data_IF_390035074223
#
_entry.id   IF_390035074223
#
_cell.length_a   1.000
_cell.length_b   1.000
_cell.length_c   1.000
_cell.angle_alpha   90.00
_cell.angle_beta   90.00
_cell.angle_gamma   90.00
#
_symmetry.space_group_name_H-M   'P 1'
#
loop_
_entity.id
_entity.type
_entity.pdbx_description
1 polymer ?
#
# COMPACT_ATOMS: atom_id res chain seq x y z
N UNK A 1 -52.83 -26.81 19.83
CA UNK A 1 -53.58 -25.08 19.34
C UNK A 1 -51.45 -24.18 19.67
N UNK A 2 -50.32 -24.61 20.14
CA UNK A 2 -49.14 -24.15 20.03
C UNK A 2 -48.66 -23.79 18.97
N UNK A 3 -48.71 -24.89 17.52
CA UNK A 3 -47.71 -24.76 16.79
C UNK A 3 -48.08 -23.50 15.94
N UNK A 4 -49.03 -23.07 15.79
CA UNK A 4 -49.78 -22.60 14.81
C UNK A 4 -49.36 -20.74 15.18
N UNK A 5 -48.85 -20.86 16.55
CA UNK A 5 -48.47 -19.56 17.25
C UNK A 5 -46.67 -19.77 17.18
N UNK A 6 -45.98 -20.94 16.94
CA UNK A 6 -44.55 -21.06 16.62
C UNK A 6 -44.77 -21.14 15.35
N UNK A 7 -45.38 -21.05 14.59
CA UNK A 7 -45.25 -21.30 13.14
C UNK A 7 -45.28 -19.57 12.57
N UNK A 8 -46.19 -18.95 12.93
CA UNK A 8 -46.71 -17.17 12.84
C UNK A 8 -44.89 -16.53 13.78
N UNK A 9 -44.27 -17.25 14.44
CA UNK A 9 -43.44 -16.36 14.88
C UNK A 9 -41.98 -16.81 14.14
N UNK A 10 -41.90 -18.33 13.84
CA UNK A 10 -41.19 -18.48 12.72
C UNK A 10 -40.92 -17.77 11.66
N UNK A 11 -42.24 -17.36 10.95
CA UNK A 11 -42.40 -16.72 9.38
C UNK A 11 -42.04 -15.27 9.83
N UNK A 12 -42.48 -14.54 11.27
CA UNK A 12 -41.95 -13.32 11.26
C UNK A 12 -40.38 -13.08 11.72
N UNK A 13 -39.87 -14.07 12.36
CA UNK A 13 -38.43 -14.35 12.06
C UNK A 13 -37.77 -14.47 10.87
N UNK A 14 -37.89 -15.54 10.10
CA UNK A 14 -37.40 -15.60 8.87
C UNK A 14 -37.22 -13.93 7.93
N UNK A 15 -38.58 -13.22 8.39
CA UNK A 15 -39.05 -12.20 7.11
C UNK A 15 -37.76 -10.74 7.79
N UNK A 16 -37.86 -10.90 9.20
CA UNK A 16 -36.82 -10.25 9.87
C UNK A 16 -35.58 -10.14 9.65
N UNK A 17 -34.85 -11.57 9.33
CA UNK A 17 -33.97 -12.30 9.05
C UNK A 17 -33.40 -11.91 7.43
N UNK A 18 -34.23 -11.97 6.72
CA UNK A 18 -34.72 -11.69 5.26
C UNK A 18 -34.00 -10.05 5.00
N UNK A 19 -34.78 -9.34 5.65
CA UNK A 19 -34.55 -7.45 5.87
C UNK A 19 -33.83 -7.12 6.06
N UNK A 20 -32.53 -7.83 6.95
CA UNK A 20 -31.76 -8.09 7.63
C UNK A 20 -30.42 -7.76 6.57
N UNK A 21 -30.60 -9.35 6.10
CA UNK A 21 -29.53 -9.79 4.93
C UNK A 21 -29.52 -9.12 3.80
N UNK A 22 -31.03 -8.26 3.47
CA UNK A 22 -31.26 -7.72 2.07
C UNK A 22 -30.56 -6.27 2.18
N UNK A 23 -30.71 -5.59 3.40
CA UNK A 23 -29.39 -4.08 3.84
C UNK A 23 -28.37 -4.43 3.40
N UNK A 24 -27.76 -5.92 3.96
CA UNK A 24 -26.22 -5.80 3.89
C UNK A 24 -25.73 -6.67 2.52
N UNK A 25 -26.55 -7.17 1.54
CA UNK A 25 -26.13 -7.76 0.24
C UNK A 25 -25.95 -6.30 -1.07
N UNK A 26 -26.26 -5.38 -0.38
CA UNK A 26 -25.66 -4.42 -1.34
C UNK A 26 -24.23 -4.10 -1.40
N UNK A 27 -23.60 -4.78 -0.17
CA UNK A 27 -22.72 -4.32 0.21
C UNK A 27 -21.45 -2.97 -0.07
N UNK A 28 -20.58 -2.71 -0.74
CA UNK A 28 -19.35 -1.43 -0.66
C UNK A 28 -19.91 -0.52 -1.89
N UNK A 29 -21.23 -0.87 -2.74
CA UNK A 29 -21.05 -0.51 -3.90
C UNK A 29 -22.33 0.53 -3.53
N UNK A 30 -22.35 1.84 -3.63
CA UNK A 30 -23.42 2.82 -3.70
C UNK A 30 -23.50 3.36 -2.35
N UNK A 31 -22.61 2.83 -0.96
CA UNK A 31 -22.17 3.63 0.31
C UNK A 31 -21.21 4.77 0.00
N UNK A 32 -21.69 6.02 1.05
CA UNK A 32 -20.97 6.99 0.79
C UNK A 32 -20.00 6.36 1.80
N UNK A 33 -18.82 6.63 2.01
CA UNK A 33 -17.92 5.64 2.67
C UNK A 33 -16.64 6.94 3.20
N UNK A 34 -16.69 7.01 4.25
CA UNK A 34 -15.79 8.38 4.44
C UNK A 34 -14.25 7.72 4.63
N UNK A 35 -13.15 8.26 3.95
CA UNK A 35 -11.92 7.61 3.35
C UNK A 35 -11.37 6.64 4.62
N UNK A 36 -11.03 7.01 6.09
CA UNK A 36 -11.04 6.42 7.16
C UNK A 36 -11.55 5.13 7.46
N UNK A 37 -12.96 5.08 6.90
CA UNK A 37 -13.80 4.15 6.87
C UNK A 37 -13.04 2.72 5.77
N UNK A 38 -12.24 3.30 4.84
CA UNK A 38 -12.04 2.05 3.57
C UNK A 38 -10.76 1.60 4.52
N UNK A 39 -10.87 0.10 4.49
CA UNK A 39 -9.84 -1.08 4.76
C UNK A 39 -8.20 -1.18 3.92
N UNK A 40 -8.85 -0.12 2.71
CA UNK A 40 -7.45 0.37 2.04
C UNK A 40 -6.61 1.73 2.34
N UNK A 41 -7.39 2.15 3.19
CA UNK A 41 -7.34 3.55 3.67
C UNK A 41 -6.11 2.87 4.32
N UNK A 42 -4.74 3.70 4.01
CA UNK A 42 -3.44 3.78 4.60
C UNK A 42 -3.18 5.28 4.98
N UNK A 43 -3.58 4.95 6.36
CA UNK A 43 -3.07 6.75 7.00
C UNK A 43 -1.39 6.78 7.01
N UNK A 44 -0.66 5.85 6.67
CA UNK A 44 1.02 6.01 7.01
C UNK A 44 1.42 4.75 6.46
N UNK A 45 2.00 4.90 4.97
CA UNK A 45 1.99 3.78 3.89
C UNK A 45 3.88 3.34 4.11
N UNK A 46 4.77 3.87 4.33
CA UNK A 46 5.95 3.34 4.24
C UNK A 46 6.51 3.83 5.64
N UNK A 47 7.52 2.74 6.48
CA UNK A 47 8.55 2.90 7.65
C UNK A 47 9.63 2.73 6.91
N UNK A 48 10.53 4.10 7.00
CA UNK A 48 11.91 3.79 6.73
C UNK A 48 12.75 2.72 7.22
N UNK A 49 13.57 2.53 6.95
CA UNK A 49 15.41 1.48 7.34
C UNK A 49 15.14 1.73 8.74
N UNK A 50 14.83 2.93 9.11
CA UNK A 50 14.83 3.83 10.86
C UNK A 50 13.99 3.21 11.43
N UNK A 51 12.55 3.26 10.63
CA UNK A 51 11.28 2.85 11.37
C UNK A 51 10.66 4.58 11.35
N UNK A 52 11.09 5.56 10.76
CA UNK A 52 10.34 6.93 10.86
C UNK A 52 9.42 6.81 9.43
N UNK A 53 8.29 7.29 9.44
CA UNK A 53 6.72 7.23 8.97
C UNK A 53 7.02 8.39 7.76
N UNK A 54 6.47 7.74 6.67
CA UNK A 54 6.41 8.62 5.17
C UNK A 54 5.19 8.97 4.79
N UNK A 55 4.80 9.89 4.12
CA UNK A 55 3.60 10.25 3.54
C UNK A 55 3.38 9.76 2.04
N UNK A 56 4.79 9.11 1.44
CA UNK A 56 5.35 9.41 0.31
C UNK A 56 5.99 7.85 0.18
N UNK A 57 5.86 6.99 -1.07
CA UNK A 57 6.76 5.67 -0.78
C UNK A 57 7.84 6.53 -1.62
N UNK A 58 9.25 6.20 -0.48
CA UNK A 58 10.65 6.25 -0.50
C UNK A 58 11.01 5.94 -1.85
N UNK A 59 11.74 6.93 -2.24
CA UNK A 59 12.50 6.22 -3.51
C UNK A 59 13.59 4.76 -3.43
N UNK A 60 13.33 4.01 -4.14
CA UNK A 60 14.13 2.77 -3.82
C UNK A 60 15.78 3.25 -3.57
N UNK A 61 16.11 3.07 -2.34
CA UNK A 61 17.20 3.01 -2.44
C UNK A 61 18.05 1.60 -2.79
N UNK A 62 18.33 1.51 -3.69
CA UNK A 62 19.47 0.58 -4.49
C UNK A 62 20.58 0.56 -3.47
N UNK A 63 20.97 -0.14 -3.48
CA UNK A 63 22.07 -0.65 -2.87
C UNK A 63 23.08 -1.07 -3.75
N UNK A 64 22.72 -1.07 -5.22
CA UNK A 64 23.31 -0.87 -6.17
C UNK A 64 24.21 0.76 -6.07
N UNK A 65 23.46 1.41 -6.00
CA UNK A 65 24.14 2.79 -6.30
C UNK A 65 25.13 3.46 -5.08
N UNK A 66 24.87 3.02 -3.90
CA UNK A 66 25.77 2.75 -2.96
C UNK A 66 27.05 2.50 -2.88
N UNK A 67 26.78 1.04 -4.12
CA UNK A 67 28.10 0.17 -3.98
C UNK A 67 28.89 0.70 -4.75
N UNK A 68 28.82 1.72 -5.85
CA UNK A 68 29.66 2.56 -6.88
C UNK A 68 30.09 3.25 -5.56
N UNK A 69 30.94 2.32 -5.36
CA UNK A 69 31.99 3.61 -3.88
C UNK A 69 32.22 4.84 -4.39
N UNK A 70 32.33 6.01 -3.75
CA UNK A 70 33.01 7.16 -4.35
C UNK A 70 33.96 7.01 -4.85
N UNK A 71 35.24 6.27 -3.90
CA UNK A 71 36.31 5.99 -4.65
C UNK A 71 36.58 5.15 -6.55
N UNK A 72 35.52 4.18 -6.45
CA UNK A 72 35.21 3.61 -7.79
C UNK A 72 35.23 5.18 -8.71
N UNK A 73 34.00 5.78 -8.31
CA UNK A 73 34.23 7.45 -9.37
C UNK A 73 35.50 8.25 -9.55
N UNK A 74 35.65 8.22 -8.48
CA UNK A 74 37.14 8.89 -8.06
C UNK A 74 38.40 7.90 -9.18
N UNK A 75 38.87 6.87 -9.27
CA UNK A 75 39.23 6.15 -10.01
C UNK A 75 39.24 5.97 -11.29
N UNK A 76 37.49 6.20 -11.72
CA UNK A 76 37.74 6.34 -13.35
C UNK A 76 37.42 7.41 -13.87
N UNK A 77 37.70 8.48 -12.84
CA UNK A 77 37.53 10.47 -13.25
C UNK A 77 39.51 10.22 -13.64
N UNK A 78 40.04 9.97 -12.37
CA UNK A 78 41.16 9.94 -12.53
C UNK A 78 42.10 9.56 -13.46
N UNK A 79 41.28 7.90 -14.15
CA UNK A 79 42.04 7.63 -14.91
C UNK A 79 41.82 8.17 -16.27
N UNK A 80 40.55 8.43 -16.64
CA UNK A 80 39.74 9.38 -17.94
C UNK A 80 41.04 10.64 -17.91
N UNK A 81 41.32 11.43 -16.74
CA UNK A 81 41.84 12.62 -16.47
C UNK A 81 43.25 12.41 -17.04
N UNK A 82 44.08 11.35 -16.56
CA UNK A 82 45.77 10.65 -17.18
C UNK A 82 45.74 10.85 -18.61
N UNK A 83 44.26 9.68 -19.20
CA UNK A 83 44.42 9.49 -20.51
C UNK A 83 43.96 10.55 -21.36
N UNK A 84 43.56 11.70 -20.83
CA UNK A 84 42.83 13.18 -22.13
C UNK A 84 44.79 13.79 -21.79
N UNK A 85 45.82 14.16 -20.40
CA UNK A 85 46.49 14.39 -20.51
C UNK A 85 47.86 13.72 -21.21
N UNK A 86 47.99 12.45 -21.41
CA UNK A 86 48.67 11.95 -21.79
C UNK A 86 48.16 11.93 -23.14
N UNK A 87 46.90 12.35 -24.19
CA UNK A 87 46.60 12.01 -25.06
C UNK A 87 46.75 13.00 -25.84
N UNK A 88 47.42 14.51 -25.21
CA UNK A 88 46.88 16.14 -25.49
C UNK A 88 48.53 16.25 -25.86
N UNK A 89 49.58 14.89 -25.87
CA UNK A 89 50.95 15.21 -26.35
C UNK A 89 51.08 14.50 -28.20
N UNK A 90 50.47 15.20 -28.61
CA UNK A 90 50.86 15.50 -29.73
C UNK A 90 51.06 16.47 -30.98
#
# INVERSE_FOLDING_TARGET
>A
MNSDAEQDAAIKLAQERADIVAKYDKGREGAHIEPWEDADYRLYKVTDRFGFLHPEELPFHDAAIERVSPMSYIYLYVYVFVLELVGSGN
#
